data_IF_099867835663
#
_entry.id   IF_099867835663
#
_cell.length_a   1.000
_cell.length_b   1.000
_cell.length_c   1.000
_cell.angle_alpha   90.00
_cell.angle_beta   90.00
_cell.angle_gamma   90.00
#
_symmetry.space_group_name_H-M   'P 1'
#
loop_
_entity.id
_entity.type
_entity.pdbx_description
1 polymer ?
#
# COMPACT_ATOMS: atom_id res chain seq x y z
N UNK A 1 -26.95 -31.66 -23.41
CA UNK A 1 -27.42 -31.08 -21.73
C UNK A 1 -26.29 -30.74 -20.99
N UNK A 2 -25.03 -29.77 -21.04
CA UNK A 2 -24.11 -29.62 -20.36
C UNK A 2 -23.94 -28.14 -19.91
N UNK A 3 -24.79 -27.82 -19.97
CA UNK A 3 -25.10 -26.29 -19.40
C UNK A 3 -25.50 -25.60 -17.85
N UNK A 4 -25.98 -26.95 -16.91
CA UNK A 4 -26.85 -26.94 -15.71
C UNK A 4 -25.73 -26.74 -14.38
N UNK A 5 -25.03 -28.11 -14.39
CA UNK A 5 -24.43 -28.08 -13.26
C UNK A 5 -23.32 -27.50 -12.21
N UNK A 6 -22.42 -26.63 -13.29
CA UNK A 6 -21.87 -25.42 -12.95
C UNK A 6 -22.22 -24.22 -12.07
N UNK A 7 -23.31 -24.32 -12.24
CA UNK A 7 -24.12 -23.31 -11.53
C UNK A 7 -24.59 -23.13 -9.71
N UNK A 8 -24.47 -24.33 -9.44
CA UNK A 8 -25.04 -25.12 -8.13
C UNK A 8 -23.46 -24.65 -7.29
N UNK A 9 -22.34 -24.18 -7.90
CA UNK A 9 -21.41 -24.02 -6.71
C UNK A 9 -20.46 -23.30 -7.20
N UNK A 10 -20.98 -21.80 -7.32
CA UNK A 10 -20.78 -20.61 -7.41
C UNK A 10 -21.06 -20.00 -6.58
N UNK A 11 -20.33 -19.49 -5.26
CA UNK A 11 -20.26 -18.32 -4.27
C UNK A 11 -19.72 -16.63 -4.63
N UNK A 12 -20.74 -15.69 -4.88
CA UNK A 12 -20.93 -14.85 -5.23
C UNK A 12 -20.77 -13.66 -4.14
N UNK A 13 -19.90 -12.54 -3.22
CA UNK A 13 -20.13 -11.77 -2.61
C UNK A 13 -20.05 -10.19 -3.23
N UNK A 14 -20.81 -9.87 -3.27
CA UNK A 14 -20.94 -8.41 -3.31
C UNK A 14 -21.07 -6.94 -2.78
N UNK A 15 -20.58 -6.06 -2.23
CA UNK A 15 -21.05 -5.16 -1.15
C UNK A 15 -20.21 -3.67 -2.07
N UNK A 16 -21.18 -2.67 -2.34
CA UNK A 16 -21.17 -1.17 -1.99
C UNK A 16 -20.97 -0.48 -1.11
N UNK A 17 -20.27 0.36 -1.15
CA UNK A 17 -19.60 1.35 0.65
C UNK A 17 -19.90 2.74 0.44
N UNK A 18 -19.85 3.05 -0.93
CA UNK A 18 -20.37 4.45 -1.03
C UNK A 18 -21.62 5.08 -1.34
N UNK A 19 -21.65 5.88 0.21
CA UNK A 19 -23.54 6.56 -0.11
C UNK A 19 -23.80 7.39 -0.93
N UNK A 20 -22.72 8.16 -1.27
CA UNK A 20 -22.81 9.17 -2.45
C UNK A 20 -22.62 9.01 -3.94
N UNK A 21 -22.90 7.69 -4.19
CA UNK A 21 -23.06 7.59 -5.81
C UNK A 21 -24.24 8.17 -6.89
N UNK A 22 -24.41 8.90 -8.05
CA UNK A 22 -24.62 8.63 -8.71
C UNK A 22 -25.48 7.87 -9.13
N UNK A 23 -26.56 8.15 -10.35
CA UNK A 23 -27.66 7.10 -10.73
C UNK A 23 -26.73 6.39 -11.80
N UNK A 24 -25.92 6.78 -12.14
CA UNK A 24 -24.92 6.12 -13.27
C UNK A 24 -23.94 5.40 -12.76
N UNK A 25 -23.24 5.95 -11.50
CA UNK A 25 -22.24 4.88 -10.75
C UNK A 25 -23.27 4.01 -9.77
N UNK A 26 -24.25 4.06 -9.02
CA UNK A 26 -24.97 3.00 -8.56
C UNK A 26 -25.69 1.76 -9.64
N UNK A 27 -25.77 2.49 -11.32
CA UNK A 27 -25.89 1.34 -12.09
C UNK A 27 -24.75 0.35 -12.06
N UNK A 28 -23.58 1.19 -12.79
CA UNK A 28 -21.98 0.68 -12.85
C UNK A 28 -22.00 -0.46 -11.98
N UNK A 29 -21.81 0.28 -10.50
CA UNK A 29 -21.06 -0.89 -9.57
C UNK A 29 -22.18 -1.90 -8.55
N UNK A 30 -23.99 -1.75 -9.41
CA UNK A 30 -24.87 -2.46 -9.02
C UNK A 30 -24.75 -4.18 -8.61
N UNK A 31 -23.62 -4.49 -9.70
CA UNK A 31 -22.61 -5.73 -9.68
C UNK A 31 -21.38 -6.08 -10.16
N UNK A 32 -20.66 -6.92 -9.69
CA UNK A 32 -19.18 -7.43 -10.33
C UNK A 32 -19.29 -7.24 -11.61
N UNK A 33 -20.24 -8.14 -12.31
CA UNK A 33 -20.24 -8.54 -13.43
C UNK A 33 -20.87 -6.93 -14.46
N UNK A 34 -21.54 -6.62 -13.52
CA UNK A 34 -22.19 -5.02 -14.67
C UNK A 34 -20.46 -3.94 -14.38
N UNK A 35 -20.33 -3.84 -13.26
CA UNK A 35 -18.34 -2.94 -13.83
C UNK A 35 -18.04 -4.08 -14.94
N UNK A 36 -17.28 -4.88 -14.28
CA UNK A 36 -16.59 -5.71 -15.65
C UNK A 36 -16.36 -5.76 -16.79
N UNK A 37 -17.78 -5.49 -17.53
CA UNK A 37 -18.46 -4.83 -19.01
C UNK A 37 -18.19 -3.19 -19.06
N UNK A 38 -18.54 -2.39 -18.39
CA UNK A 38 -17.99 -1.03 -18.37
C UNK A 38 -16.57 -1.26 -18.93
N UNK A 39 -16.58 -0.14 -20.11
CA UNK A 39 -15.10 0.17 -20.69
C UNK A 39 -14.21 0.91 -19.50
N UNK A 40 -13.00 0.28 -19.74
CA UNK A 40 -11.87 0.34 -18.36
C UNK A 40 -10.67 0.81 -19.44
N UNK A 41 -9.68 1.79 -19.15
CA UNK A 41 -8.61 2.08 -19.32
C UNK A 41 -7.60 1.00 -18.02
N UNK A 42 -6.15 -0.09 -19.33
CA UNK A 42 -5.54 -0.75 -18.26
C UNK A 42 -4.83 -0.03 -17.97
N UNK A 43 -4.17 0.27 -17.03
CA UNK A 43 -3.09 1.05 -16.26
C UNK A 43 -1.87 -0.09 -15.97
N UNK A 44 -1.79 -1.51 -15.42
CA UNK A 44 -1.18 -2.29 -15.15
C UNK A 44 -1.50 -3.89 -15.71
N UNK A 45 -0.95 -4.57 -16.03
CA UNK A 45 -1.23 -6.34 -16.74
C UNK A 45 0.06 -6.92 -15.78
N UNK A 46 -0.73 -7.60 -14.77
CA UNK A 46 -0.09 -8.63 -14.38
C UNK A 46 -1.13 -10.00 -14.00
N UNK A 47 -0.62 -10.69 -14.77
CA UNK A 47 -0.75 -12.51 -14.76
C UNK A 47 -1.83 -12.77 -13.55
N UNK A 48 -2.13 -12.09 -12.57
CA UNK A 48 -2.45 -13.05 -11.05
C UNK A 48 -3.49 -11.51 -10.68
N UNK A 49 -2.93 -10.06 -10.73
CA UNK A 49 -3.89 -8.78 -10.51
C UNK A 49 -3.41 -7.68 -11.81
N UNK A 50 -4.86 -7.51 -11.87
CA UNK A 50 -4.53 -5.92 -13.18
C UNK A 50 -5.41 -4.90 -12.49
N UNK A 51 -4.49 -3.52 -12.61
CA UNK A 51 -5.50 -2.11 -12.63
C UNK A 51 -5.70 -1.56 -13.43
N UNK A 52 -7.29 -1.52 -13.60
CA UNK A 52 -7.78 -0.45 -14.78
C UNK A 52 -8.40 0.64 -14.15
N UNK A 53 -8.47 1.91 -14.95
CA UNK A 53 -9.39 3.17 -14.92
C UNK A 53 -10.58 3.08 -15.19
N UNK A 54 -11.05 3.72 -14.51
CA UNK A 54 -12.86 3.49 -14.86
C UNK A 54 -12.86 4.94 -14.95
N UNK A 55 -13.22 5.96 -15.89
CA UNK A 55 -13.87 7.47 -15.66
C UNK A 55 -15.49 7.61 -15.86
N UNK A 56 -16.17 7.99 -14.72
CA UNK A 56 -17.92 8.10 -14.48
C UNK A 56 -17.61 9.79 -14.57
N UNK A 57 -18.95 10.21 -13.85
CA UNK A 57 -18.24 11.36 -13.03
C UNK A 57 -17.39 11.32 -12.31
N UNK A 58 -16.79 10.33 -11.62
CA UNK A 58 -15.33 10.61 -10.51
C UNK A 58 -14.79 9.37 -11.58
N UNK A 59 -13.14 9.51 -11.16
CA UNK A 59 -12.19 8.40 -11.81
C UNK A 59 -12.13 7.30 -10.55
N UNK A 60 -12.03 5.90 -11.33
CA UNK A 60 -11.96 4.82 -10.12
C UNK A 60 -11.05 4.26 -10.66
N UNK A 61 -10.11 3.75 -9.64
CA UNK A 61 -9.33 2.64 -9.88
C UNK A 61 -10.15 1.53 -9.16
N UNK A 62 -9.62 -0.11 -10.37
CA UNK A 62 -10.35 -0.97 -10.58
C UNK A 62 -9.31 -1.91 -10.54
N UNK A 63 -9.10 -2.53 -9.38
CA UNK A 63 -8.26 -3.76 -8.65
C UNK A 63 -9.06 -5.03 -9.37
N UNK A 64 -8.49 -6.00 -10.04
CA UNK A 64 -8.74 -7.14 -10.24
C UNK A 64 -8.06 -8.17 -10.13
N UNK A 65 -8.44 -9.54 -9.52
CA UNK A 65 -7.55 -10.63 -8.96
C UNK A 65 -8.29 -12.06 -9.70
N UNK A 66 -7.03 -12.34 -10.54
CA UNK A 66 -7.60 -13.72 -10.54
C UNK A 66 -7.09 -15.15 -10.26
N UNK A 67 -7.71 -15.73 -10.17
CA UNK A 67 -7.20 -17.72 -9.85
C UNK A 67 -6.84 -18.05 -8.43
N UNK A 68 -6.59 -19.02 -7.89
CA UNK A 68 -6.47 -19.22 -6.90
C UNK A 68 -5.01 -19.33 -6.84
N UNK A 69 -3.85 -18.53 -6.58
CA UNK A 69 -2.51 -18.54 -6.14
C UNK A 69 -2.31 -20.24 -5.14
N UNK A 70 -1.80 -20.62 -5.97
CA UNK A 70 -0.88 -22.19 -5.93
C UNK A 70 -1.46 -22.58 -4.00
N UNK A 71 -1.09 -21.19 -3.71
CA UNK A 71 -1.02 -21.32 -1.69
C UNK A 71 -2.37 -21.39 -1.50
N UNK A 72 -3.42 -21.81 -1.54
CA UNK A 72 -4.77 -21.12 -1.31
C UNK A 72 -5.77 -21.78 -0.25
N UNK A 73 -4.72 -23.13 -0.23
CA UNK A 73 -5.34 -23.83 1.06
C UNK A 73 -4.63 -24.05 2.44
N UNK A 74 -4.31 -23.13 2.14
CA UNK A 74 -3.48 -22.92 3.69
C UNK A 74 -3.03 -21.14 4.74
N UNK A 75 -4.13 -20.18 3.70
CA UNK A 75 -3.81 -19.02 4.22
C UNK A 75 -4.91 -17.98 3.36
N UNK A 76 -5.14 -16.88 3.74
CA UNK A 76 -5.85 -15.91 3.19
C UNK A 76 -5.47 -15.22 2.20
N UNK A 77 -6.05 -14.80 0.93
CA UNK A 77 -6.02 -14.42 -0.60
C UNK A 77 -5.16 -13.02 -0.41
N UNK A 78 -5.06 -13.01 -1.37
CA UNK A 78 -4.44 -11.44 -2.13
C UNK A 78 -5.48 -10.63 -1.75
N UNK A 79 -6.04 -11.01 -2.32
CA UNK A 79 -7.74 -10.05 -2.38
C UNK A 79 -8.12 -9.49 -1.06
N UNK A 80 -8.41 -10.44 -0.10
CA UNK A 80 -9.10 -10.64 1.17
C UNK A 80 -7.80 -10.13 2.19
N UNK A 81 -6.59 -10.27 1.61
CA UNK A 81 -5.47 -9.40 2.87
C UNK A 81 -5.30 -7.45 2.48
N UNK A 82 -5.62 -7.22 1.13
CA UNK A 82 -5.50 -5.89 0.75
C UNK A 82 -6.56 -5.53 0.80
N UNK A 83 -7.94 -5.93 1.02
CA UNK A 83 -9.24 -5.19 1.20
C UNK A 83 -9.44 -4.93 2.69
N UNK A 84 -8.83 -6.13 4.00
CA UNK A 84 -8.86 -6.40 5.22
C UNK A 84 -7.90 -5.07 5.45
N UNK A 85 -6.51 -4.90 4.97
CA UNK A 85 -5.63 -3.81 4.95
C UNK A 85 -5.57 -2.55 4.91
N UNK A 86 -6.71 -2.47 3.59
CA UNK A 86 -7.18 -1.01 3.49
C UNK A 86 -8.45 -0.46 4.39
N UNK A 87 -9.48 -1.27 4.86
CA UNK A 87 -10.42 -1.42 5.90
C UNK A 87 -9.45 -0.92 7.55
N UNK A 88 -8.50 -1.54 7.80
CA UNK A 88 -7.78 -1.40 8.83
C UNK A 88 -7.02 0.16 9.20
N UNK A 89 -6.39 0.67 7.97
CA UNK A 89 -5.54 1.96 7.75
C UNK A 89 -6.59 2.75 7.81
N UNK A 90 -7.93 2.80 7.42
CA UNK A 90 -9.32 3.69 7.87
C UNK A 90 -9.67 3.38 9.32
N UNK A 91 -9.88 2.11 9.70
CA UNK A 91 -10.15 2.20 11.45
C UNK A 91 -9.19 2.85 12.06
N UNK A 92 -7.76 2.83 11.77
CA UNK A 92 -7.00 3.42 12.42
C UNK A 92 -6.26 5.38 11.99
N UNK A 93 -7.80 5.68 11.67
CA UNK A 93 -7.61 6.85 10.90
C UNK A 93 -5.95 7.55 9.67
N UNK A 94 -6.02 6.48 9.13
CA UNK A 94 -5.06 6.58 8.66
C UNK A 94 -5.74 7.32 6.90
N UNK A 95 -5.04 8.02 6.16
CA UNK A 95 -5.63 8.23 5.04
C UNK A 95 -5.65 7.54 4.13
N UNK A 96 -6.98 6.73 3.44
CA UNK A 96 -7.16 5.83 2.27
C UNK A 96 -7.57 6.16 1.18
N UNK A 97 -7.55 6.07 -0.31
CA UNK A 97 -8.36 5.86 -1.34
C UNK A 97 -9.32 5.23 -0.92
N UNK A 98 -10.81 6.48 -1.19
CA UNK A 98 -12.07 5.35 -0.30
C UNK A 98 -12.48 4.39 -1.17
N UNK A 99 -12.88 3.34 -0.48
CA UNK A 99 -13.50 2.11 -0.73
C UNK A 99 -14.56 2.37 -1.24
N UNK A 100 -15.03 2.33 -2.49
CA UNK A 100 -16.21 2.42 -3.50
C UNK A 100 -17.22 0.49 -2.82
N UNK A 101 -16.52 -0.15 -3.92
CA UNK A 101 -16.98 -1.22 -3.97
C UNK A 101 -16.19 -2.54 -3.71
N UNK A 102 -16.19 -3.75 -3.35
CA UNK A 102 -15.47 -4.80 -3.57
C UNK A 102 -16.48 -6.24 -3.45
N UNK A 103 -15.74 -7.44 -4.10
CA UNK A 103 -16.38 -8.11 -3.61
C UNK A 103 -15.49 -9.53 -4.59
N UNK A 104 -15.80 -10.70 -4.28
CA UNK A 104 -15.53 -12.58 -4.72
C UNK A 104 -16.13 -13.13 -5.32
N UNK A 105 -15.58 -13.98 -6.41
CA UNK A 105 -16.66 -15.04 -6.98
C UNK A 105 -15.84 -16.02 -6.78
N UNK A 106 -16.22 -17.40 -6.32
CA UNK A 106 -15.76 -18.33 -5.51
C UNK A 106 -16.36 -19.91 -6.62
N UNK A 107 -15.72 -20.48 -7.53
CA UNK A 107 -15.78 -21.84 -7.78
C UNK A 107 -15.61 -23.21 -7.02
N UNK A 108 -16.37 -23.57 -6.82
CA UNK A 108 -16.38 -24.92 -5.66
C UNK A 108 -15.34 -24.82 -4.63
N UNK A 109 -15.85 -23.46 -4.27
CA UNK A 109 -15.26 -23.03 -2.79
C UNK A 109 -13.53 -22.61 -3.28
N UNK A 110 -13.05 -22.59 -4.60
CA UNK A 110 -11.91 -21.96 -4.64
C UNK A 110 -12.11 -20.66 -5.39
N UNK A 111 -11.51 -19.42 -5.06
CA UNK A 111 -11.23 -18.05 -5.29
C UNK A 111 -11.31 -18.01 -7.41
N UNK A 112 -12.46 -17.95 -7.70
CA UNK A 112 -12.43 -17.12 -9.30
C UNK A 112 -11.95 -16.46 -9.55
N UNK A 113 -12.30 -14.96 -8.89
CA UNK A 113 -12.24 -13.71 -9.18
C UNK A 113 -12.44 -13.03 -8.02
N UNK A 114 -11.84 -11.94 -7.93
CA UNK A 114 -12.03 -10.74 -6.94
C UNK A 114 -11.69 -9.49 -7.40
N UNK A 115 -12.43 -8.46 -7.03
CA UNK A 115 -12.52 -7.31 -6.99
C UNK A 115 -12.23 -5.90 -5.78
N UNK A 116 -11.46 -4.85 -5.93
CA UNK A 116 -11.73 -4.20 -5.27
C UNK A 116 -11.65 -2.41 -6.02
N UNK A 117 -12.38 -1.50 -5.69
CA UNK A 117 -12.91 -0.42 -6.52
C UNK A 117 -12.68 0.55 -5.23
N UNK A 118 -11.61 0.93 -5.48
CA UNK A 118 -11.44 2.50 -5.14
C UNK A 118 -11.67 3.90 -5.64
N UNK A 119 -11.87 4.82 -5.45
CA UNK A 119 -12.43 6.27 -5.71
C UNK A 119 -10.73 6.80 -5.96
N UNK A 120 -10.44 7.82 -7.49
CA UNK A 120 -9.36 7.93 -6.98
C UNK A 120 -9.26 9.24 -5.84
N UNK A 121 -8.31 9.31 -5.52
CA UNK A 121 -7.40 10.91 -4.48
C UNK A 121 -7.27 11.73 -5.32
N UNK A 122 -8.38 12.92 -5.63
CA UNK A 122 -8.34 13.95 -6.25
C UNK A 122 -7.30 14.49 -6.03
N UNK A 123 -6.10 14.82 -7.02
CA UNK A 123 -5.15 15.83 -6.99
C UNK A 123 -3.92 15.34 -5.81
N UNK A 124 -4.01 13.99 -5.86
CA UNK A 124 -3.00 13.36 -5.40
C UNK A 124 -1.94 12.77 -6.02
N UNK A 125 -0.96 12.50 -5.36
CA UNK A 125 0.34 12.07 -6.90
C UNK A 125 1.28 10.81 -5.79
N UNK A 126 1.18 10.13 -6.43
CA UNK A 126 2.20 9.33 -5.53
C UNK A 126 3.53 9.28 -5.11
N UNK A 127 4.07 9.39 -3.62
CA UNK A 127 5.65 10.08 -3.55
C UNK A 127 6.41 9.95 -3.83
N UNK A 128 6.62 8.62 -4.28
CA UNK A 128 7.64 8.25 -5.32
C UNK A 128 7.84 9.19 -6.74
N UNK A 129 6.47 9.39 -7.31
CA UNK A 129 6.92 10.39 -8.54
C UNK A 129 6.97 11.53 -8.67
N UNK A 130 6.65 12.32 -6.99
CA UNK A 130 7.03 13.59 -6.67
C UNK A 130 8.88 13.71 -6.17
N UNK A 131 9.08 12.70 -5.88
CA UNK A 131 10.89 12.42 -5.27
C UNK A 131 11.50 12.64 -6.71
N UNK A 132 11.01 11.88 -7.67
CA UNK A 132 12.04 11.71 -9.04
C UNK A 132 11.70 13.25 -9.66
N UNK A 133 10.70 13.43 -9.40
CA UNK A 133 10.37 15.14 -10.23
C UNK A 133 11.27 15.70 -9.56
N UNK A 134 11.73 15.64 -8.35
CA UNK A 134 12.45 16.88 -7.45
C UNK A 134 11.33 17.59 -6.90
N UNK A 135 10.42 17.71 -7.03
CA UNK A 135 9.69 18.56 -6.19
C UNK A 135 8.63 18.36 -5.10
N UNK A 136 10.07 17.93 -3.99
CA UNK A 136 9.46 17.20 -2.86
C UNK A 136 9.66 18.84 -2.18
N UNK A 137 10.89 19.42 -2.27
CA UNK A 137 11.05 21.01 -1.67
C UNK A 137 10.12 22.00 -2.09
N UNK A 138 9.17 21.63 -3.07
CA UNK A 138 8.34 22.64 -3.83
C UNK A 138 8.05 24.14 -2.64
N UNK A 139 7.24 22.85 -1.25
CA UNK A 139 7.25 24.04 -0.41
C UNK A 139 7.83 24.15 0.51
N UNK A 140 9.08 24.37 0.34
CA UNK A 140 10.22 24.62 1.27
C UNK A 140 10.39 23.70 2.05
N UNK A 141 11.59 24.09 3.07
CA UNK A 141 12.10 23.02 4.23
C UNK A 141 10.77 22.88 5.01
N UNK A 142 9.60 23.80 5.57
CA UNK A 142 8.37 24.08 6.12
C UNK A 142 7.44 22.31 5.68
N UNK A 143 7.32 22.80 4.09
CA UNK A 143 6.10 21.64 3.89
C UNK A 143 6.84 20.69 3.82
N UNK A 144 7.87 19.99 3.23
CA UNK A 144 8.58 18.54 3.49
C UNK A 144 8.57 17.97 4.78
N UNK A 145 8.87 18.91 5.79
CA UNK A 145 8.86 18.67 7.33
C UNK A 145 7.61 18.07 7.86
N UNK A 146 5.93 18.85 7.19
CA UNK A 146 4.62 18.68 7.32
C UNK A 146 4.79 17.03 6.62
N UNK A 147 5.09 16.85 5.47
CA UNK A 147 4.69 15.68 4.94
C UNK A 147 6.14 14.33 6.28
N UNK A 148 6.96 14.48 6.25
CA UNK A 148 7.66 13.95 6.88
C UNK A 148 7.47 13.26 8.32
N UNK A 149 6.89 14.52 8.72
CA UNK A 149 5.94 14.32 10.28
C UNK A 149 4.62 13.53 10.20
N UNK A 150 3.94 14.00 9.40
CA UNK A 150 1.97 12.86 8.80
C UNK A 150 2.59 11.71 8.81
N UNK A 151 3.56 11.03 7.78
CA UNK A 151 4.51 9.80 7.78
C UNK A 151 4.87 9.35 8.56
N UNK A 152 5.54 9.65 9.30
CA UNK A 152 6.46 9.69 10.58
C UNK A 152 5.07 9.19 11.61
N UNK A 153 3.89 9.79 11.96
CA UNK A 153 2.88 9.22 12.87
C UNK A 153 2.12 8.16 12.08
N UNK A 154 2.19 8.14 11.45
CA UNK A 154 1.01 7.36 10.74
C UNK A 154 2.16 5.69 10.47
N UNK A 155 3.31 5.47 9.97
CA UNK A 155 4.15 4.85 10.78
C UNK A 155 4.21 4.30 12.09
N UNK A 156 4.09 5.18 13.01
CA UNK A 156 4.64 5.09 14.23
C UNK A 156 2.52 4.81 14.81
N UNK A 157 2.04 5.05 14.48
CA UNK A 157 0.57 4.69 14.73
C UNK A 157 0.27 3.17 14.18
N UNK A 158 1.08 2.42 13.38
CA UNK A 158 0.60 1.58 12.77
C UNK A 158 1.95 0.34 13.35
N UNK A 159 2.97 0.87 13.74
CA UNK A 159 3.97 -0.48 14.52
C UNK A 159 3.25 0.07 15.94
N UNK A 160 2.27 0.89 16.91
CA UNK A 160 2.36 0.87 17.91
C UNK A 160 0.98 -0.48 18.03
N UNK A 161 0.14 -0.10 16.89
CA UNK A 161 -0.70 -1.08 17.03
C UNK A 161 -0.29 -3.06 16.82
N UNK A 162 1.08 -2.75 16.57
CA UNK A 162 1.82 -4.10 16.54
C UNK A 162 1.24 -4.32 15.19
N UNK A 163 0.95 -3.60 13.61
CA UNK A 163 0.84 -3.56 12.18
C UNK A 163 1.99 -3.44 11.76
N UNK A 164 2.25 -4.39 10.59
CA UNK A 164 3.37 -3.41 9.63
C UNK A 164 3.03 -3.95 8.46
N UNK A 165 3.75 -2.94 7.79
CA UNK A 165 3.19 -2.60 6.44
C UNK A 165 3.73 -3.73 5.34
N UNK A 166 5.11 -3.88 6.07
CA UNK A 166 6.10 -4.69 4.97
C UNK A 166 6.13 -4.20 3.33
N UNK A 167 5.64 -3.54 2.99
CA UNK A 167 5.83 -2.71 1.58
C UNK A 167 5.53 -1.16 1.37
N UNK A 168 6.09 -1.10 2.45
CA UNK A 168 5.91 0.90 3.16
C UNK A 168 6.68 1.54 1.58
N UNK A 169 6.79 1.66 0.55
CA UNK A 169 7.29 2.50 -0.32
C UNK A 169 6.91 3.65 -1.19
N UNK A 170 7.43 4.15 -0.96
CA UNK A 170 6.99 5.87 -1.36
C UNK A 170 6.18 5.91 -2.59
N UNK A 171 6.19 4.79 -3.54
CA UNK A 171 4.94 4.88 -4.24
C UNK A 171 3.46 4.30 -3.88
N UNK A 172 3.51 3.77 -2.66
CA UNK A 172 2.26 2.79 -2.35
C UNK A 172 1.70 4.35 -0.91
N UNK A 173 2.22 5.24 -1.36
CA UNK A 173 2.07 6.96 -0.34
C UNK A 173 1.41 8.03 -1.37
N UNK A 174 0.34 7.98 -1.68
CA UNK A 174 -0.14 9.12 -2.22
C UNK A 174 -0.06 10.98 -1.55
N UNK A 175 0.50 11.66 -1.82
CA UNK A 175 0.74 13.17 -1.57
C UNK A 175 -0.47 13.97 -2.59
N UNK A 176 -1.55 14.67 -1.32
CA UNK A 176 -2.41 15.90 -1.99
C UNK A 176 -1.56 17.23 -1.46
N UNK A 177 -0.85 17.98 -2.41
CA UNK A 177 -0.38 19.18 -1.91
C UNK A 177 -1.59 20.21 -1.02
N UNK A 178 -1.43 21.40 -1.01
CA UNK A 178 -1.95 22.38 0.04
C UNK A 178 -1.91 23.22 -1.43
N UNK A 179 -2.76 23.90 -1.37
CA UNK A 179 -2.57 25.27 -2.60
C UNK A 179 -2.89 26.36 -1.82
N UNK A 180 -2.14 27.02 -2.79
CA UNK A 180 -2.46 28.79 -2.75
C UNK A 180 -3.40 29.45 -2.01
N UNK A 181 -3.57 30.29 -1.01
CA UNK A 181 -4.95 30.80 -0.20
C UNK A 181 -5.37 31.20 -0.86
N UNK A 182 -6.89 30.83 -1.74
CA UNK A 182 -7.70 31.62 -2.43
C UNK A 182 -9.56 31.02 -1.73
N UNK A 183 -9.11 30.01 -0.88
CA UNK A 183 -10.24 29.75 0.20
C UNK A 183 -10.18 29.44 1.64
N UNK A 184 -11.11 30.65 1.57
CA UNK A 184 -11.65 31.04 3.29
C UNK A 184 -11.85 29.92 4.40
N UNK A 185 -11.64 28.71 4.19
CA UNK A 185 -12.38 27.56 4.49
C UNK A 185 -11.74 26.15 4.04
N UNK A 186 -10.67 25.98 5.19
CA UNK A 186 -10.15 24.12 4.96
C UNK A 186 -8.35 25.00 5.12
N UNK A 187 -8.33 23.74 6.36
CA UNK A 187 -6.69 23.48 6.32
C UNK A 187 -5.89 23.65 5.53
N UNK A 188 -4.84 24.14 5.38
CA UNK A 188 -3.92 24.49 3.73
C UNK A 188 -2.84 23.39 4.33
N UNK A 189 -3.14 22.36 4.82
CA UNK A 189 -2.36 21.08 4.94
C UNK A 189 -1.96 20.25 3.54
N UNK A 190 -0.62 19.28 3.56
CA UNK A 190 -0.99 18.61 3.01
C UNK A 190 -1.15 17.10 3.57
N UNK A 191 -1.94 16.62 2.58
CA UNK A 191 -2.41 14.95 3.11
C UNK A 191 -1.75 13.82 2.73
N UNK A 192 -1.67 12.68 3.75
CA UNK A 192 -1.31 11.67 3.05
C UNK A 192 -2.04 10.52 2.66
N UNK A 193 -2.45 9.65 2.06
CA UNK A 193 -2.71 8.25 1.53
C UNK A 193 -2.23 7.08 1.41
N UNK A 194 -2.51 6.25 1.99
CA UNK A 194 -1.99 4.82 1.80
C UNK A 194 -2.94 3.79 1.10
N UNK A 195 -2.03 2.98 0.45
CA UNK A 195 -2.45 2.42 -0.45
C UNK A 195 -1.79 0.64 -0.71
N UNK A 196 -2.05 -0.12 -1.27
CA UNK A 196 -1.57 -1.14 -1.70
C UNK A 196 -1.27 -1.84 -0.51
N UNK A 197 -1.46 -2.33 -0.03
CA UNK A 197 -0.62 -3.06 1.08
C UNK A 197 -1.34 -5.04 1.25
N UNK A 198 -1.05 -5.59 0.43
CA UNK A 198 -1.39 -6.94 0.67
C UNK A 198 -0.20 -8.04 1.27
N UNK A 199 0.59 -7.55 1.86
CA UNK A 199 1.36 -8.25 2.50
C UNK A 199 1.38 -7.88 4.09
N UNK A 200 0.91 -6.76 4.54
CA UNK A 200 0.86 -6.15 5.97
C UNK A 200 0.21 -7.38 6.72
N UNK A 201 0.59 -7.36 7.81
CA UNK A 201 0.52 -8.34 8.58
C UNK A 201 0.59 -7.64 10.31
N UNK A 202 0.19 -8.51 11.14
CA UNK A 202 0.67 -8.42 12.66
C UNK A 202 1.04 -10.04 12.91
N UNK A 203 2.90 -9.51 12.57
CA UNK A 203 3.93 -10.78 12.96
C UNK A 203 3.97 -11.01 14.18
N UNK A 204 4.51 -12.08 14.49
CA UNK A 204 5.19 -12.33 16.29
C UNK A 204 5.57 -11.69 16.75
N UNK A 205 5.40 -11.34 17.83
CA UNK A 205 6.49 -10.54 19.11
C UNK A 205 7.65 -10.78 18.85
N UNK A 206 8.33 -11.83 18.75
CA UNK A 206 9.47 -12.08 18.85
C UNK A 206 10.25 -10.93 17.51
N UNK A 207 9.45 -10.97 16.14
CA UNK A 207 9.61 -10.45 15.10
C UNK A 207 9.47 -8.95 15.07
N UNK A 208 8.90 -8.51 16.04
CA UNK A 208 8.29 -6.97 15.79
C UNK A 208 9.43 -5.70 15.95
N UNK A 209 10.70 -6.27 16.17
CA UNK A 209 12.00 -4.96 15.96
C UNK A 209 12.44 -5.72 14.28
N UNK A 210 12.69 -6.94 14.17
CA UNK A 210 12.87 -6.97 12.70
C UNK A 210 12.13 -6.07 11.51
N UNK A 211 10.91 -6.15 12.07
CA UNK A 211 10.20 -5.56 11.19
C UNK A 211 9.70 -4.26 10.95
N UNK A 212 9.72 -3.86 12.16
CA UNK A 212 9.98 -1.86 12.35
C UNK A 212 11.03 -1.21 11.77
N UNK A 213 12.63 -2.63 11.60
CA UNK A 213 13.71 -2.13 10.90
C UNK A 213 13.63 -2.40 9.31
N UNK A 214 12.61 -3.25 9.21
CA UNK A 214 12.36 -3.48 7.58
C UNK A 214 11.44 -2.74 6.87
N UNK A 215 10.28 -2.17 7.58
CA UNK A 215 9.58 -1.28 7.29
C UNK A 215 9.91 0.28 7.16
N UNK A 216 10.84 0.86 7.96
CA UNK A 216 11.62 2.19 8.05
C UNK A 216 12.71 1.68 7.08
N UNK A 217 13.31 0.83 6.82
CA UNK A 217 14.33 0.76 5.96
C UNK A 217 13.98 0.74 4.32
N UNK A 218 12.68 0.49 4.00
CA UNK A 218 11.84 0.64 3.14
C UNK A 218 11.70 2.24 2.46
N UNK A 219 10.77 2.55 4.00
CA UNK A 219 10.94 4.38 3.92
C UNK A 219 12.42 4.89 3.34
N UNK A 220 13.02 4.73 4.32
CA UNK A 220 14.61 5.10 4.37
C UNK A 220 14.89 5.07 2.64
N UNK A 221 14.67 4.16 2.08
CA UNK A 221 15.52 3.92 0.99
C UNK A 221 14.98 4.33 0.03
N UNK A 222 13.52 4.56 -0.10
CA UNK A 222 12.90 5.54 -1.17
C UNK A 222 12.77 6.83 -0.72
N UNK A 223 13.29 7.24 0.30
CA UNK A 223 13.70 8.85 0.51
C UNK A 223 15.27 9.26 0.62
N UNK A 224 15.65 8.25 0.70
CA UNK A 224 17.36 8.44 0.56
C UNK A 224 17.89 8.97 -0.79
N UNK A 225 18.81 10.02 -0.57
CA UNK A 225 19.17 10.83 -1.72
C UNK A 225 18.18 12.04 -2.55
N UNK A 226 17.29 12.06 -1.78
CA UNK A 226 16.56 12.43 -2.12
C UNK A 226 15.59 13.77 -1.05
N UNK A 227 16.11 13.37 -0.23
CA UNK A 227 15.73 14.59 1.09
C UNK A 227 17.29 14.21 2.03
N UNK A 228 17.81 16.00 2.41
CA UNK A 228 18.81 16.15 3.48
C UNK A 228 18.57 15.63 4.90
N UNK A 229 19.96 14.82 4.95
CA UNK A 229 20.26 14.17 6.29
C UNK A 229 19.38 14.53 7.31
N UNK A 230 19.31 15.81 7.70
CA UNK A 230 18.86 16.72 8.61
C UNK A 230 17.56 16.35 8.94
N UNK A 231 17.00 16.66 7.88
CA UNK A 231 15.26 16.11 7.55
C UNK A 231 14.90 14.35 7.78
N UNK A 232 16.20 13.73 7.21
CA UNK A 232 16.01 12.61 7.71
C UNK A 232 16.14 11.84 9.19
N UNK A 233 16.47 12.84 10.08
CA UNK A 233 16.72 12.78 11.42
C UNK A 233 15.56 13.04 12.19
N UNK A 234 14.88 14.17 11.27
CA UNK A 234 13.76 14.79 11.86
C UNK A 234 12.37 14.05 11.81
N UNK A 235 11.91 13.20 10.43
CA UNK A 235 11.01 12.18 10.27
C UNK A 235 12.01 10.75 11.54
N UNK A 236 12.75 10.69 11.56
CA UNK A 236 13.16 9.69 12.34
C UNK A 236 12.80 9.91 14.11
N UNK A 237 12.82 11.23 14.57
CA UNK A 237 12.45 11.98 15.75
C UNK A 237 11.09 11.80 15.70
N UNK A 238 10.49 12.72 14.63
CA UNK A 238 8.95 12.39 14.64
C UNK A 238 8.45 10.73 14.99
N UNK A 239 9.04 9.83 14.44
CA UNK A 239 8.60 8.49 14.38
C UNK A 239 8.80 8.14 15.61
N UNK A 240 9.82 8.45 16.13
CA UNK A 240 10.32 7.75 18.04
C UNK A 240 9.24 9.12 18.56
N UNK A 241 8.58 9.74 18.59
CA UNK A 241 8.31 10.99 19.20
C UNK A 241 9.06 11.51 20.54
N UNK A 242 10.27 11.87 19.66
CA UNK A 242 11.30 12.35 20.81
C UNK A 242 11.85 13.62 20.28
N UNK A 243 12.71 14.43 20.97
CA UNK A 243 13.50 15.86 20.40
C UNK A 243 14.76 15.26 20.69
N UNK A 244 15.21 14.18 20.94
CA UNK A 244 16.48 13.38 21.38
C UNK A 244 16.42 11.82 21.55
N UNK A 245 17.55 11.49 20.37
CA UNK A 245 17.53 10.28 20.48
C UNK A 245 17.51 9.66 21.65
N UNK A 246 17.21 8.56 22.45
CA UNK A 246 18.21 7.44 23.38
C UNK A 246 19.35 6.84 23.07
N UNK A 247 19.94 5.88 23.75
CA UNK A 247 21.01 4.89 22.85
C UNK A 247 19.97 3.63 22.08
N UNK A 248 19.11 3.17 22.78
CA UNK A 248 18.04 2.30 22.18
C UNK A 248 17.70 2.79 20.48
N UNK A 249 17.35 3.99 20.41
CA UNK A 249 16.66 4.64 18.75
C UNK A 249 17.69 4.81 18.13
N UNK A 250 18.86 5.20 18.61
CA UNK A 250 20.30 5.21 17.83
C UNK A 250 20.14 3.86 17.61
N UNK A 251 20.56 3.20 18.09
CA UNK A 251 20.67 1.65 17.61
C UNK A 251 19.96 1.36 16.53
N UNK A 252 18.52 1.25 17.21
CA UNK A 252 17.25 1.28 15.74
C UNK A 252 17.65 1.90 14.53
N UNK A 253 17.85 3.04 14.42
CA UNK A 253 18.06 3.89 13.14
C UNK A 253 20.15 3.46 12.91
N UNK A 254 20.50 3.13 12.75
CA UNK A 254 21.76 2.05 12.60
C UNK A 254 21.30 0.71 12.06
N UNK A 255 20.34 -0.14 12.40
CA UNK A 255 19.71 -1.28 12.18
C UNK A 255 19.08 -0.91 10.89
N UNK A 256 18.09 0.29 10.84
CA UNK A 256 17.69 0.56 9.41
C UNK A 256 18.31 0.95 8.77
N UNK A 257 19.79 1.86 8.49
CA UNK A 257 20.20 2.72 7.69
C UNK A 257 21.35 1.48 7.00
N UNK A 258 21.49 0.09 7.67
CA UNK A 258 22.18 -0.90 7.43
C UNK A 258 21.49 -2.34 6.93
N UNK A 259 20.01 -1.97 6.87
CA UNK A 259 19.24 -3.13 6.51
C UNK A 259 19.56 -3.75 5.24
N UNK A 260 20.07 -2.90 4.35
CA UNK A 260 20.04 -2.71 2.34
C UNK A 260 21.34 -3.21 2.31
N UNK A 261 22.15 -3.00 2.83
CA UNK A 261 23.62 -3.20 2.53
C UNK A 261 23.90 -4.76 3.89
N UNK A 262 23.38 -5.35 4.85
CA UNK A 262 23.49 -6.10 4.94
C UNK A 262 22.80 -7.41 4.51
N UNK A 263 21.55 -6.72 3.81
CA UNK A 263 20.96 -7.72 2.75
C UNK A 263 21.50 -8.44 1.33
N UNK A 264 22.30 -7.40 1.13
CA UNK A 264 22.99 -7.45 -0.21
C UNK A 264 24.47 -8.69 0.10
N UNK A 265 24.91 -8.12 1.96
CA UNK A 265 26.11 -8.82 1.55
C UNK A 265 25.61 -10.29 2.03
N UNK A 266 24.51 -10.80 2.37
CA UNK A 266 23.95 -11.92 3.17
C UNK A 266 23.80 -12.69 1.44
N UNK A 267 22.87 -11.44 0.52
CA UNK A 267 22.76 -12.70 -0.56
C UNK A 267 24.07 -13.08 -0.97
N UNK A 268 24.73 -12.61 -1.12
CA UNK A 268 26.36 -11.78 -1.83
C UNK A 268 26.34 -13.42 -1.31
N UNK A 269 27.09 -13.44 0.01
CA UNK A 269 27.13 -14.85 0.90
C UNK A 269 26.80 -16.24 0.16
N UNK A 270 25.28 -16.28 -0.08
CA UNK A 270 24.25 -17.31 -0.27
C UNK A 270 24.96 -18.19 -1.93
N UNK A 271 24.73 -17.14 -2.43
CA UNK A 271 24.94 -17.42 -3.85
C UNK A 271 26.27 -17.68 -4.26
N UNK A 272 27.55 -17.25 -3.36
CA UNK A 272 29.12 -17.80 -3.35
C UNK A 272 29.34 -19.46 -2.67
N UNK A 273 27.86 -19.65 -1.90
CA UNK A 273 28.02 -20.76 -1.04
C UNK A 273 27.49 -22.24 -1.96
N UNK A 274 26.57 -21.67 -2.71
CA UNK A 274 25.61 -22.33 -3.91
C UNK A 274 26.93 -22.65 -5.03
N UNK A 275 27.27 -21.81 -5.62
CA UNK A 275 28.36 -22.05 -6.31
C UNK A 275 29.32 -22.95 -6.01
N UNK A 276 29.76 -22.72 -4.86
CA UNK A 276 30.73 -23.88 -4.27
C UNK A 276 30.50 -24.94 -4.15
N UNK A 277 29.22 -25.29 -3.97
CA UNK A 277 28.59 -26.40 -3.35
C UNK A 277 28.54 -27.32 -5.36
N UNK A 278 27.72 -26.55 -5.80
CA UNK A 278 27.67 -26.92 -7.36
C UNK A 278 28.93 -27.66 -7.81
N UNK A 279 30.30 -26.67 -8.00
CA UNK A 279 31.51 -27.28 -8.01
C UNK A 279 31.95 -28.42 -7.63
N UNK A 280 31.40 -28.42 -6.28
CA UNK A 280 31.86 -29.90 -5.19
C UNK A 280 31.33 -31.06 -5.52
N UNK A 281 30.22 -31.34 -7.15
CA UNK A 281 29.38 -32.43 -6.95
C UNK A 281 29.56 -32.26 -8.42
N UNK A 282 30.96 -31.94 -9.34
CA UNK A 282 31.28 -32.18 -10.68
C UNK A 282 33.24 -32.64 -10.21
#
# INVERSE_FOLDING_TARGET
MKAGIGRFFRHAHWAVESETLDVTERTTFQSMDTLLQSPMEQVTLDSRSGVSTLTLQSVYYVKTFKGPGIRHWLGTSRYQRELRNLQYFNKLGLGTPRLVAYGHQTKWGVPEKAVIVTAEVERATDLEKIIEAGALYSGGVAGVRKVLDQLARAVRVLHGHGFYHKDLKTRNILLRQAFPASSSSGNNEPELFFFDCPSGHHPPRFMFRRSIVRDLAHLEEGLRGHIRKVDLLYLFKQYRGCDKLSPEDKALARDVLSYHTQRRMTRKRRLRAERKKASSQH
#
